data_IF_836342979356
#
_entry.id   IF_836342979356
#
_cell.length_a   1.000
_cell.length_b   1.000
_cell.length_c   1.000
_cell.angle_alpha   90.00
_cell.angle_beta   90.00
_cell.angle_gamma   90.00
#
_symmetry.space_group_name_H-M   'P 1'
#
loop_
_entity.id
_entity.type
_entity.pdbx_description
1 polymer ?
#
# COMPACT_ATOMS: atom_id res chain seq x y z
N UNK A 1 12.13 -18.31 12.75
CA UNK A 1 11.75 -19.25 14.43
C UNK A 1 11.71 -18.07 16.00
N UNK A 2 10.95 -17.20 16.04
CA UNK A 2 11.29 -16.57 17.15
C UNK A 2 10.95 -16.70 18.31
N UNK A 3 11.55 -16.60 19.51
CA UNK A 3 11.55 -16.85 20.91
C UNK A 3 10.51 -15.56 21.83
N UNK A 4 9.16 -15.93 22.45
CA UNK A 4 9.26 -14.96 23.05
C UNK A 4 8.97 -15.34 24.77
N UNK A 5 9.03 -14.45 25.64
CA UNK A 5 9.00 -15.25 27.50
C UNK A 5 7.56 -14.57 27.41
N UNK A 6 6.06 -15.53 27.88
CA UNK A 6 5.10 -15.16 28.49
C UNK A 6 4.93 -15.64 29.30
N UNK A 7 4.07 -14.22 30.48
CA UNK A 7 3.84 -14.80 32.00
C UNK A 7 2.26 -15.45 31.56
N UNK A 8 2.24 -16.77 32.59
CA UNK A 8 1.11 -17.05 32.40
C UNK A 8 0.64 -17.29 33.96
N UNK A 9 -0.75 -16.69 34.27
CA UNK A 9 -1.14 -16.79 35.15
C UNK A 9 -2.02 -18.55 35.60
N UNK A 10 -1.27 -18.59 36.66
CA UNK A 10 -2.06 -20.21 37.34
C UNK A 10 -2.21 -19.49 38.58
N UNK A 11 -3.75 -19.47 38.96
CA UNK A 11 -4.00 -18.91 40.11
C UNK A 11 -3.23 -18.21 40.48
N UNK A 12 -2.80 -17.56 41.95
CA UNK A 12 -1.72 -16.99 42.58
C UNK A 12 -0.21 -16.63 41.97
N UNK A 13 0.07 -17.74 40.93
CA UNK A 13 1.34 -18.06 40.89
C UNK A 13 1.56 -17.56 39.15
N UNK A 14 2.74 -16.99 39.34
CA UNK A 14 3.00 -16.32 37.93
C UNK A 14 4.03 -17.65 37.26
N UNK A 15 3.57 -18.11 36.25
CA UNK A 15 5.32 -19.18 35.40
C UNK A 15 5.12 -18.45 34.65
N UNK A 16 6.98 -18.07 33.80
CA UNK A 16 7.32 -17.83 32.66
C UNK A 16 7.21 -19.14 31.67
N UNK A 17 6.49 -19.07 30.62
CA UNK A 17 6.83 -19.81 29.83
C UNK A 17 7.40 -19.49 28.11
N UNK A 18 8.30 -19.96 27.66
CA UNK A 18 8.89 -19.76 26.23
C UNK A 18 7.92 -20.51 25.71
N UNK A 19 7.30 -19.40 24.44
CA UNK A 19 6.93 -19.82 23.59
C UNK A 19 7.63 -19.19 22.19
N UNK A 20 7.17 -19.91 21.27
CA UNK A 20 8.36 -20.47 19.62
C UNK A 20 7.04 -19.58 18.56
N UNK A 21 7.57 -18.54 17.78
CA UNK A 21 6.37 -18.09 16.56
C UNK A 21 6.64 -18.45 15.48
N UNK A 22 6.06 -19.43 14.77
CA UNK A 22 6.15 -20.07 13.64
C UNK A 22 5.63 -19.25 12.33
N UNK A 23 6.37 -18.91 10.80
CA UNK A 23 6.11 -17.82 10.03
C UNK A 23 6.18 -18.81 8.68
N UNK A 24 5.13 -18.79 7.67
CA UNK A 24 5.48 -19.53 6.54
C UNK A 24 7.23 -19.05 5.63
N UNK A 25 7.81 -19.65 5.17
CA UNK A 25 8.76 -19.46 4.50
C UNK A 25 8.52 -19.82 2.94
N UNK A 26 7.12 -19.85 2.43
CA UNK A 26 7.01 -20.40 0.92
C UNK A 26 6.26 -19.96 0.24
N UNK A 27 6.26 -19.35 -0.80
CA UNK A 27 4.94 -18.52 -1.79
C UNK A 27 3.61 -19.74 -2.18
N UNK A 28 2.89 -19.31 -1.54
CA UNK A 28 1.97 -20.82 -1.65
C UNK A 28 1.01 -20.23 -3.13
N UNK A 29 1.22 -19.11 -3.53
CA UNK A 29 0.34 -19.10 -4.78
C UNK A 29 1.28 -18.40 -5.67
N UNK A 30 2.45 -19.00 -6.22
CA UNK A 30 3.15 -18.71 -7.25
C UNK A 30 2.89 -19.66 -8.46
N UNK A 31 2.21 -20.60 -8.48
CA UNK A 31 1.17 -21.82 -8.98
C UNK A 31 0.34 -21.17 -9.90
N UNK A 32 -0.92 -20.06 -9.44
CA UNK A 32 -1.58 -19.49 -9.64
C UNK A 32 -1.56 -17.90 -9.83
N UNK A 33 -0.62 -17.30 -9.75
CA UNK A 33 0.10 -15.94 -10.46
C UNK A 33 0.53 -16.19 -11.99
N UNK A 34 1.46 -17.78 -12.08
CA UNK A 34 1.91 -17.76 -13.33
C UNK A 34 0.53 -18.54 -14.20
N UNK A 35 -0.22 -19.32 -13.48
CA UNK A 35 -1.57 -19.18 -14.19
C UNK A 35 -2.33 -18.04 -14.63
N UNK A 36 -3.05 -17.71 -13.96
CA UNK A 36 -3.58 -16.42 -14.18
C UNK A 36 -2.42 -14.70 -15.25
N UNK A 37 -1.44 -14.89 -15.62
CA UNK A 37 -0.29 -14.33 -16.08
C UNK A 37 -0.63 -15.33 -17.45
N UNK A 38 -0.40 -16.25 -17.56
CA UNK A 38 -0.26 -17.73 -18.58
C UNK A 38 -1.88 -17.23 -19.48
N UNK A 39 -3.16 -16.82 -18.87
CA UNK A 39 -4.46 -16.92 -19.08
C UNK A 39 -5.23 -16.18 -20.00
N UNK A 40 -4.26 -14.56 -18.96
CA UNK A 40 -4.88 -13.56 -18.60
C UNK A 40 -3.92 -12.18 -18.95
N UNK A 41 -2.93 -12.52 -19.07
CA UNK A 41 -1.68 -11.96 -19.15
C UNK A 41 -1.29 -11.02 -17.98
N UNK A 42 -1.25 -9.90 -18.35
CA UNK A 42 -0.53 -8.70 -16.79
C UNK A 42 -1.88 -8.21 -16.41
N UNK A 43 -3.13 -8.03 -17.04
CA UNK A 43 -4.17 -7.53 -16.63
C UNK A 43 -4.60 -8.85 -15.41
N UNK A 44 -4.42 -9.87 -16.03
CA UNK A 44 -4.82 -11.31 -15.34
C UNK A 44 -4.21 -11.66 -13.93
N UNK A 45 -3.13 -10.97 -14.05
CA UNK A 45 -2.04 -11.31 -12.65
C UNK A 45 -2.16 -10.20 -11.74
N UNK A 46 -2.47 -8.80 -11.84
CA UNK A 46 -2.29 -7.49 -11.78
C UNK A 46 -3.40 -7.67 -10.68
N UNK A 47 -4.90 -8.37 -10.41
CA UNK A 47 -6.33 -8.30 -10.58
C UNK A 47 -6.37 -7.83 -8.60
N UNK A 48 -7.06 -7.12 -8.19
CA UNK A 48 -7.23 -6.91 -6.95
C UNK A 48 -7.97 -8.29 -6.19
N UNK A 49 -8.44 -9.59 -7.04
CA UNK A 49 -9.20 -10.51 -6.32
C UNK A 49 -8.12 -11.59 -6.28
N UNK A 50 -7.40 -11.36 -6.92
CA UNK A 50 -6.55 -12.61 -6.62
C UNK A 50 -5.60 -12.75 -5.46
N UNK A 51 -4.93 -11.32 -5.14
CA UNK A 51 -4.37 -10.54 -3.78
C UNK A 51 -5.15 -10.91 -2.94
N UNK A 52 -6.24 -10.63 -2.32
CA UNK A 52 -7.22 -10.56 -1.37
C UNK A 52 -7.96 -12.23 -1.18
N UNK A 53 -8.48 -13.13 -2.35
CA UNK A 53 -8.84 -14.21 -1.88
C UNK A 53 -8.01 -15.01 -3.19
N UNK A 54 -7.01 -15.23 -2.66
CA UNK A 54 -6.70 -16.29 -3.90
C UNK A 54 -6.72 -17.78 -3.73
N UNK A 55 -7.39 -18.12 -2.41
CA UNK A 55 -7.99 -19.36 -2.25
C UNK A 55 -9.07 -19.79 -3.21
N UNK A 56 -9.99 -18.71 -3.85
CA UNK A 56 -10.87 -19.04 -4.70
C UNK A 56 -10.76 -18.99 -5.95
N UNK A 57 -9.07 -19.02 -6.55
CA UNK A 57 -8.90 -19.48 -7.72
C UNK A 57 -8.24 -20.93 -7.83
N UNK A 58 -7.96 -21.66 -9.07
CA UNK A 58 -7.11 -23.07 -9.47
C UNK A 58 -5.87 -22.27 -9.60
N UNK A 59 -5.01 -22.90 -9.46
CA UNK A 59 -5.07 -24.09 -8.44
C UNK A 59 -4.86 -23.59 -7.07
N UNK A 60 -6.11 -24.67 -6.21
CA UNK A 60 -6.42 -24.47 -4.86
C UNK A 60 -5.57 -24.74 -4.17
N UNK A 61 -5.45 -23.79 -3.18
CA UNK A 61 -3.83 -24.38 -1.58
C UNK A 61 -4.66 -24.87 -0.68
N UNK A 62 -4.37 -25.98 -0.18
CA UNK A 62 -5.20 -26.43 1.09
C UNK A 62 -4.08 -26.51 2.42
N UNK A 63 -3.22 -25.55 2.41
CA UNK A 63 -2.00 -25.55 3.64
C UNK A 63 -2.94 -24.87 4.89
N UNK A 64 -2.77 -25.38 5.33
CA UNK A 64 -3.56 -25.63 6.96
C UNK A 64 -2.21 -25.55 8.26
N UNK A 65 -1.86 -24.71 9.25
CA UNK A 65 -0.97 -24.80 9.87
C UNK A 65 -1.85 -25.88 10.77
N UNK A 66 -2.60 -25.58 11.43
CA UNK A 66 -3.35 -26.97 12.49
C UNK A 66 -3.19 -28.59 11.92
N UNK A 67 -2.52 -28.76 10.98
CA UNK A 67 -2.02 -30.22 10.21
C UNK A 67 -0.63 -30.69 10.86
N UNK A 68 0.25 -29.45 11.76
CA UNK A 68 1.12 -29.94 12.39
C UNK A 68 1.01 -30.20 13.87
N UNK A 69 -0.24 -30.04 14.19
CA UNK A 69 -0.63 -30.41 15.62
C UNK A 69 -0.09 -29.41 17.07
N UNK A 70 0.21 -27.72 16.40
CA UNK A 70 0.94 -27.32 17.10
C UNK A 70 0.41 -27.33 18.59
N UNK A 71 1.54 -27.71 19.27
CA UNK A 71 1.56 -27.37 21.23
C UNK A 71 1.23 -26.19 21.93
N UNK A 72 1.18 -25.65 22.70
CA UNK A 72 0.96 -24.44 23.46
C UNK A 72 2.03 -23.57 23.31
N UNK A 73 3.20 -23.99 23.27
CA UNK A 73 4.64 -23.46 23.05
C UNK A 73 4.64 -22.74 21.80
N UNK A 74 4.09 -23.21 20.57
CA UNK A 74 3.71 -22.98 19.05
C UNK A 74 2.98 -22.32 18.99
N UNK A 75 3.03 -20.68 18.29
CA UNK A 75 2.38 -20.09 18.00
C UNK A 75 2.73 -19.39 16.61
N UNK A 76 1.62 -19.92 15.53
CA UNK A 76 1.51 -19.67 14.44
C UNK A 76 1.32 -18.06 13.81
N UNK A 77 1.93 -17.34 13.14
CA UNK A 77 1.65 -16.19 12.67
C UNK A 77 0.29 -16.39 11.95
N UNK A 78 -0.59 -15.14 12.08
CA UNK A 78 -1.60 -15.22 11.41
C UNK A 78 -1.12 -15.57 9.73
N UNK A 79 -0.54 -14.79 9.66
CA UNK A 79 -0.44 -15.30 8.15
C UNK A 79 0.20 -16.56 8.16
N UNK A 80 0.79 -17.34 8.78
CA UNK A 80 0.92 -18.79 8.73
C UNK A 80 -0.25 -19.77 9.27
N UNK A 81 -1.38 -19.20 9.76
CA UNK A 81 -2.79 -19.84 9.76
C UNK A 81 -3.33 -20.27 8.68
N UNK A 82 -3.35 -19.73 7.99
CA UNK A 82 -4.10 -19.43 6.37
C UNK A 82 -3.31 -18.78 5.50
N UNK A 83 -2.94 -19.55 4.27
CA UNK A 83 -2.60 -18.99 3.69
C UNK A 83 -2.60 -17.73 2.87
N UNK A 84 -1.80 -16.47 2.60
CA UNK A 84 -2.37 -15.34 2.07
C UNK A 84 -1.55 -14.76 1.35
N UNK A 85 -1.90 -13.99 0.34
CA UNK A 85 -0.72 -12.67 -0.42
C UNK A 85 -0.58 -11.93 0.86
N UNK A 86 0.92 -12.34 1.39
CA UNK A 86 1.09 -11.08 2.49
C UNK A 86 2.38 -10.13 1.85
N UNK A 87 1.77 -8.88 2.81
CA UNK A 87 2.77 -7.73 2.42
C UNK A 87 3.18 -6.79 3.77
N UNK A 88 3.33 -7.90 4.72
CA UNK A 88 4.04 -7.55 6.12
C UNK A 88 5.17 -7.33 5.94
N UNK A 89 5.52 -6.20 7.09
CA UNK A 89 6.62 -6.12 6.94
C UNK A 89 8.03 -6.94 7.35
N UNK A 90 7.38 -7.98 7.90
CA UNK A 90 7.80 -9.36 8.01
C UNK A 90 7.66 -10.54 7.69
N UNK A 91 6.92 -10.32 6.69
CA UNK A 91 6.44 -11.90 5.64
C UNK A 91 7.76 -12.20 4.96
N UNK A 92 8.04 -13.59 5.08
CA UNK A 92 9.36 -13.73 4.29
C UNK A 92 9.21 -13.65 2.59
N UNK A 93 8.01 -13.45 2.07
CA UNK A 93 7.35 -13.26 0.80
C UNK A 93 6.74 -12.30 0.61
N UNK A 94 6.79 -11.04 1.61
CA UNK A 94 6.30 -10.10 0.93
C UNK A 94 6.95 -8.81 0.88
N UNK A 95 8.14 -9.01 0.20
CA UNK A 95 9.15 -8.56 -0.55
C UNK A 95 8.85 -8.35 -1.77
N UNK A 96 8.76 -9.48 -2.38
CA UNK A 96 8.48 -9.90 -3.99
C UNK A 96 6.83 -9.68 -4.47
N UNK A 97 5.55 -9.99 -2.97
CA UNK A 97 4.39 -9.55 -3.40
C UNK A 97 4.33 -7.75 -3.70
N UNK A 98 5.31 -6.71 -2.57
CA UNK A 98 5.41 -5.60 -2.94
C UNK A 98 6.41 -5.27 -4.63
N UNK A 99 6.95 -5.93 -4.59
CA UNK A 99 7.69 -5.27 -5.88
C UNK A 99 7.09 -5.66 -7.09
N UNK A 100 5.66 -7.45 -7.11
CA UNK A 100 5.34 -7.16 -8.49
C UNK A 100 3.93 -6.45 -8.32
N UNK A 101 3.30 -6.39 -7.18
CA UNK A 101 2.14 -5.80 -7.48
C UNK A 101 1.60 -4.28 -6.67
N UNK A 102 3.06 -3.97 -6.89
CA UNK A 102 2.96 -2.32 -6.53
C UNK A 102 4.53 -1.71 -7.97
N UNK A 103 5.83 -2.15 -6.70
CA UNK A 103 6.91 -1.26 -7.17
C UNK A 103 7.37 -1.41 -8.83
N UNK A 104 7.18 -2.60 -9.76
CA UNK A 104 7.06 -2.46 -10.96
C UNK A 104 6.41 -2.10 -11.93
N UNK A 105 5.00 -1.73 -11.54
CA UNK A 105 3.59 -1.58 -12.22
C UNK A 105 3.82 -0.12 -11.93
N UNK A 106 4.92 0.45 -11.01
CA UNK A 106 4.81 1.61 -10.94
C UNK A 106 6.11 2.49 -10.97
N UNK A 107 7.29 1.46 -11.58
CA UNK A 107 8.34 2.07 -12.17
C UNK A 107 8.05 2.08 -13.61
N UNK A 108 7.40 1.14 -14.25
CA UNK A 108 6.91 0.99 -15.61
C UNK A 108 6.23 2.51 -16.17
N UNK A 109 5.13 2.55 -14.86
CA UNK A 109 4.29 3.74 -15.46
C UNK A 109 5.21 4.99 -15.46
N UNK A 110 6.11 5.20 -14.75
CA UNK A 110 6.79 6.44 -14.14
C UNK A 110 7.51 6.66 -15.42
N UNK A 111 8.32 5.58 -15.77
CA UNK A 111 9.35 5.35 -16.99
C UNK A 111 8.65 5.17 -18.73
N UNK A 112 7.11 5.07 -18.91
CA UNK A 112 6.46 5.35 -20.29
C UNK A 112 5.84 6.82 -19.79
N UNK A 113 5.73 7.17 -18.62
CA UNK A 113 5.10 9.03 -18.38
C UNK A 113 6.99 9.55 -19.03
N UNK A 114 7.78 9.55 -18.60
CA UNK A 114 8.90 10.20 -18.98
C UNK A 114 9.41 10.06 -20.44
N UNK A 115 9.23 9.00 -21.30
CA UNK A 115 8.73 8.59 -22.19
C UNK A 115 7.76 8.95 -23.24
N UNK A 116 6.90 10.26 -22.75
CA UNK A 116 5.57 10.60 -23.39
C UNK A 116 4.87 9.62 -23.94
N UNK A 117 4.68 8.26 -23.10
CA UNK A 117 4.03 7.24 -23.85
C UNK A 117 2.50 6.71 -22.94
N UNK A 118 1.93 7.94 -23.05
CA UNK A 118 1.28 8.57 -21.63
C UNK A 118 0.05 7.93 -21.77
N UNK A 119 -1.12 7.00 -22.94
CA UNK A 119 -2.08 6.15 -22.70
C UNK A 119 -1.51 4.80 -22.16
N UNK A 120 0.14 4.58 -22.90
CA UNK A 120 0.05 3.19 -22.14
C UNK A 120 0.48 3.03 -20.50
N UNK A 121 1.32 4.34 -20.02
CA UNK A 121 1.24 4.72 -18.91
C UNK A 121 0.33 4.83 -17.98
N UNK A 122 -1.00 5.44 -18.30
CA UNK A 122 -2.53 5.02 -18.22
C UNK A 122 -3.08 3.75 -17.30
N UNK A 123 -2.46 2.76 -18.36
CA UNK A 123 -2.83 1.62 -18.51
C UNK A 123 -1.96 0.67 -16.85
N UNK A 124 -0.75 1.24 -16.85
CA UNK A 124 -0.13 0.73 -15.70
C UNK A 124 0.18 0.80 -14.54
N UNK A 125 -1.08 2.81 -14.69
CA UNK A 125 -1.33 3.21 -13.05
C UNK A 125 -2.25 2.40 -12.91
N UNK A 126 -3.39 2.28 -14.09
CA UNK A 126 -4.75 1.59 -13.59
C UNK A 126 -4.79 0.20 -12.53
N UNK A 127 -3.23 -0.42 -13.09
CA UNK A 127 -3.02 -1.73 -12.08
C UNK A 127 -2.56 -1.38 -10.36
N UNK A 128 -2.49 -0.31 -10.17
CA UNK A 128 -2.44 -0.08 -9.02
C UNK A 128 -3.51 0.68 -8.50
N UNK A 129 -3.94 2.25 -9.17
CA UNK A 129 -5.13 3.20 -8.99
C UNK A 129 -5.84 2.87 -9.91
N UNK A 130 -6.91 2.99 -9.64
CA UNK A 130 -8.04 3.12 -10.69
C UNK A 130 -9.49 4.14 -10.81
N UNK A 131 -9.12 5.59 -10.81
CA UNK A 131 -10.51 6.20 -10.35
C UNK A 131 -11.93 6.11 -10.72
N UNK A 132 -11.31 5.22 -11.84
CA UNK A 132 -12.74 4.90 -12.88
C UNK A 132 -13.60 3.61 -12.30
N UNK A 133 -13.06 3.06 -11.17
CA UNK A 133 -14.17 1.70 -10.38
C UNK A 133 -15.31 2.23 -10.47
N UNK A 134 -16.23 1.94 -10.79
CA UNK A 134 -17.58 1.97 -10.54
C UNK A 134 -18.13 0.76 -9.74
N UNK A 135 -17.22 0.13 -9.07
CA UNK A 135 -17.88 -0.77 -7.95
C UNK A 135 -18.70 -0.05 -6.83
N UNK A 136 -19.46 -0.78 -6.34
CA UNK A 136 -20.47 -0.21 -5.35
C UNK A 136 -19.55 -0.60 -4.05
N UNK A 137 -18.63 0.03 -3.53
CA UNK A 137 -17.75 0.21 -2.17
C UNK A 137 -17.38 1.27 -2.19
N UNK A 138 -16.99 1.71 -0.98
CA UNK A 138 -16.65 2.78 -0.12
C UNK A 138 -15.47 3.66 -1.01
N UNK A 139 -16.05 4.41 -1.64
CA UNK A 139 -14.59 5.68 -1.98
C UNK A 139 -13.58 6.27 -0.59
N UNK A 140 -12.62 6.34 -0.96
CA UNK A 140 -11.92 6.16 -1.87
C UNK A 140 -11.19 4.57 -2.08
N UNK A 141 -11.58 3.84 -0.68
CA UNK A 141 -11.14 2.49 -1.35
C UNK A 141 -10.56 2.07 -2.38
N UNK A 142 -12.68 1.96 -3.05
CA UNK A 142 -12.63 1.23 -4.36
C UNK A 142 -11.76 1.58 -5.47
N UNK A 143 -11.06 2.58 -5.75
CA UNK A 143 -10.48 2.61 -6.85
C UNK A 143 -8.57 2.49 -6.58
N UNK A 144 -8.29 1.82 -5.54
CA UNK A 144 -7.09 0.85 -5.15
C UNK A 144 -7.27 -0.45 -5.24
N UNK A 145 -6.77 -0.81 -6.39
CA UNK A 145 -6.28 -2.32 -6.91
C UNK A 145 -5.42 -3.24 -5.78
N UNK A 146 -4.20 -2.67 -5.53
CA UNK A 146 -3.32 -3.30 -5.02
C UNK A 146 -3.82 -3.34 -3.38
N UNK A 147 -3.51 -4.44 -3.44
CA UNK A 147 -4.27 -5.02 -1.84
C UNK A 147 -4.08 -4.68 -0.21
N UNK A 148 -3.15 -3.92 0.00
CA UNK A 148 -2.25 -3.18 0.86
C UNK A 148 -3.33 -1.87 0.62
N UNK A 149 -3.17 -1.05 -0.34
CA UNK A 149 -4.00 0.29 -0.19
C UNK A 149 -5.59 -0.17 -0.34
N UNK A 150 -5.81 -1.28 -1.04
CA UNK A 150 -7.39 -1.40 -0.57
C UNK A 150 -7.87 -1.66 0.20
N UNK A 151 -7.64 -2.32 1.57
CA UNK A 151 -7.31 -3.21 2.63
C UNK A 151 -7.23 -1.64 4.10
N UNK A 152 -6.80 -0.73 3.36
CA UNK A 152 -6.63 0.42 4.70
C UNK A 152 -7.98 1.48 4.64
N UNK A 153 -8.30 1.11 5.72
CA UNK A 153 -9.35 1.88 6.27
C UNK A 153 -9.27 3.07 6.69
N UNK A 154 -10.05 3.92 6.89
CA UNK A 154 -9.98 5.65 6.93
C UNK A 154 -9.13 5.47 8.33
N UNK A 155 -9.65 4.86 9.73
CA UNK A 155 -8.59 4.81 10.96
C UNK A 155 -7.48 4.87 10.62
N UNK A 156 -6.53 3.97 10.05
CA UNK A 156 -5.42 3.54 9.47
C UNK A 156 -4.74 4.49 8.43
N UNK A 157 -5.62 4.92 7.45
CA UNK A 157 -4.74 6.44 7.05
C UNK A 157 -5.03 7.91 7.88
N UNK A 158 -5.68 7.62 8.97
CA UNK A 158 -5.63 8.86 9.54
C UNK A 158 -4.49 8.37 10.97
N UNK A 159 -4.25 7.21 11.35
CA UNK A 159 -3.18 7.03 12.08
C UNK A 159 -1.73 6.99 11.82
N UNK A 160 -1.67 6.93 9.86
CA UNK A 160 -0.65 7.36 9.40
C UNK A 160 -0.68 8.90 9.26
N UNK A 161 -1.14 9.92 9.50
CA UNK A 161 -1.16 11.00 9.17
C UNK A 161 0.41 11.78 10.25
N UNK A 162 1.17 12.31 9.99
CA UNK A 162 2.37 13.09 10.29
C UNK A 162 1.75 13.50 11.83
N UNK A 163 0.96 14.36 11.58
CA UNK A 163 0.65 15.24 13.18
C UNK A 163 0.33 13.32 14.84
N UNK A 164 -0.51 12.67 13.55
CA UNK A 164 -0.64 11.67 14.72
C UNK A 164 0.59 10.77 15.18
N UNK A 165 1.83 11.01 14.54
CA UNK A 165 3.03 10.10 14.71
C UNK A 165 3.63 11.40 15.95
N UNK A 166 3.45 12.66 15.87
CA UNK A 166 4.22 13.66 15.98
C UNK A 166 3.18 13.84 17.86
N UNK A 167 1.71 13.72 17.89
CA UNK A 167 1.72 13.37 19.05
C UNK A 167 1.63 12.00 19.67
N UNK A 168 2.17 11.31 19.27
CA UNK A 168 2.25 9.92 19.96
C UNK A 168 3.78 9.51 19.49
N UNK A 169 5.09 10.16 19.63
CA UNK A 169 6.48 9.39 18.89
C UNK A 169 6.78 8.30 19.91
N UNK A 170 6.38 8.10 21.41
CA UNK A 170 7.19 7.18 21.79
C UNK A 170 6.88 5.53 21.44
N UNK A 171 5.36 5.34 20.98
CA UNK A 171 4.60 4.42 20.53
C UNK A 171 5.23 3.64 18.89
N UNK A 172 6.02 4.88 18.43
CA UNK A 172 6.73 4.76 16.82
C UNK A 172 7.92 4.98 16.85
N UNK A 173 8.75 4.95 18.17
CA UNK A 173 10.23 4.65 18.68
C UNK A 173 10.73 3.67 17.44
N UNK A 174 10.14 2.69 17.44
CA UNK A 174 11.20 2.17 16.34
C UNK A 174 11.30 2.48 14.65
N UNK A 175 10.30 3.24 14.47
CA UNK A 175 10.12 3.54 13.02
C UNK A 175 11.09 5.30 13.03
N UNK A 176 10.62 5.84 13.99
CA UNK A 176 11.44 6.78 14.13
C UNK A 176 13.02 6.69 14.17
N UNK A 177 13.38 5.49 14.87
CA UNK A 177 14.93 5.44 15.03
C UNK A 177 15.50 4.84 13.47
N UNK A 178 14.81 4.02 13.21
CA UNK A 178 14.89 3.89 11.69
C UNK A 178 14.93 4.91 10.69
N UNK A 179 14.39 6.04 10.62
CA UNK A 179 14.60 6.88 9.82
C UNK A 179 15.99 7.29 10.34
N UNK A 180 15.91 8.11 11.35
CA UNK A 180 17.09 8.71 12.00
C UNK A 180 18.30 7.83 11.48
N UNK A 181 18.51 7.01 11.40
CA UNK A 181 19.83 5.99 11.32
C UNK A 181 19.94 5.76 9.53
N UNK A 182 18.83 5.91 8.61
CA UNK A 182 18.59 5.66 7.52
C UNK A 182 17.79 6.93 6.65
N UNK A 183 18.39 8.57 6.95
CA UNK A 183 17.51 9.20 6.85
C UNK A 183 17.24 9.71 5.25
N UNK A 184 18.15 9.33 4.45
CA UNK A 184 18.16 8.92 2.93
C UNK A 184 17.38 8.53 2.51
N UNK A 185 16.61 7.39 2.82
CA UNK A 185 16.40 6.18 2.53
C UNK A 185 14.45 6.02 2.64
N UNK A 186 13.77 6.93 1.85
CA UNK A 186 12.25 7.25 1.48
C UNK A 186 11.79 6.09 1.66
N UNK A 187 11.90 4.90 0.68
CA UNK A 187 11.26 3.35 1.16
C UNK A 187 11.40 2.75 2.35
N UNK A 188 12.12 3.39 3.29
CA UNK A 188 12.40 2.42 4.33
C UNK A 188 10.86 3.26 5.27
N UNK A 189 11.09 4.30 5.31
CA UNK A 189 9.72 4.96 6.12
C UNK A 189 8.70 5.12 4.99
N UNK A 190 8.16 4.15 3.97
CA UNK A 190 7.41 4.63 3.28
C UNK A 190 6.51 2.94 3.42
N UNK A 191 7.72 1.82 3.33
CA UNK A 191 7.11 0.82 3.90
C UNK A 191 6.31 0.20 5.11
N UNK A 192 6.62 1.13 5.62
CA UNK A 192 6.00 1.62 7.19
C UNK A 192 4.37 2.64 7.34
N UNK A 193 4.53 3.31 6.26
CA UNK A 193 3.69 4.39 5.89
C UNK A 193 2.94 3.93 4.64
N UNK A 194 2.13 3.18 4.12
CA UNK A 194 1.20 2.81 2.75
C UNK A 194 1.13 3.67 2.41
N UNK A 195 0.42 4.98 3.21
CA UNK A 195 -0.10 6.01 2.82
C UNK A 195 1.01 7.07 2.16
N UNK A 196 2.56 6.82 2.17
CA UNK A 196 2.95 6.95 1.09
C UNK A 196 3.50 7.03 0.12
N UNK A 197 3.50 6.10 0.00
CA UNK A 197 2.88 5.16 -1.91
C UNK A 197 1.79 5.46 -2.35
N UNK A 198 0.55 5.59 -1.85
CA UNK A 198 -0.90 5.87 -2.37
C UNK A 198 -0.43 7.15 -3.14
N UNK A 199 -0.33 8.28 -2.01
CA UNK A 199 0.10 10.05 -2.40
C UNK A 199 1.15 9.83 -3.69
N UNK A 200 2.48 9.00 -3.31
CA UNK A 200 3.19 8.37 -4.71
C UNK A 200 2.46 8.74 -6.25
N UNK A 201 1.72 7.15 -5.57
CA UNK A 201 0.58 7.65 -7.31
C UNK A 201 0.12 8.16 -7.35
N UNK A 202 -0.82 8.84 -6.69
CA UNK A 202 -2.08 10.33 -7.47
C UNK A 202 -1.03 10.78 -7.66
N UNK A 203 0.22 11.11 -7.45
CA UNK A 203 0.33 12.36 -7.94
C UNK A 203 1.86 12.26 -8.93
N UNK A 204 2.39 11.39 -9.34
CA UNK A 204 2.45 10.32 -10.67
C UNK A 204 1.64 10.40 -12.30
N UNK A 205 -0.07 10.37 -11.65
CA UNK A 205 -1.05 9.71 -12.34
C UNK A 205 -1.23 11.33 -12.52
N UNK A 206 -1.31 11.91 -11.46
CA UNK A 206 -2.01 13.51 -12.51
C UNK A 206 -0.53 14.08 -13.37
N UNK A 207 0.77 14.00 -12.92
CA UNK A 207 1.65 14.60 -13.70
C UNK A 207 1.50 14.37 -15.08
N UNK A 208 0.89 12.29 -15.14
CA UNK A 208 1.22 11.99 -16.55
C UNK A 208 -0.21 12.64 -17.16
N UNK A 209 -1.54 12.78 -16.77
CA UNK A 209 -2.74 13.45 -17.09
C UNK A 209 -2.38 15.01 -17.70
N UNK A 210 -1.94 15.66 -16.93
CA UNK A 210 -1.08 17.29 -17.31
C UNK A 210 0.12 17.10 -18.42
N UNK A 211 1.07 15.91 -18.21
CA UNK A 211 2.32 16.38 -19.10
C UNK A 211 1.30 15.81 -20.46
N UNK A 212 0.11 15.11 -20.49
CA UNK A 212 -0.88 14.39 -22.01
C UNK A 212 -1.01 15.74 -21.79
N UNK A 213 -1.91 16.18 -21.08
CA UNK A 213 -2.80 17.66 -21.73
C UNK A 213 -1.55 18.61 -22.58
N UNK A 214 -0.31 18.71 -22.06
CA UNK A 214 0.44 19.93 -22.71
C UNK A 214 0.64 19.35 -23.86
N UNK A 215 1.20 18.35 -23.90
CA UNK A 215 1.34 17.80 -25.22
C UNK A 215 0.54 17.62 -26.82
N UNK A 216 -0.91 17.62 -26.04
CA UNK A 216 -1.91 17.57 -26.91
C UNK A 216 -2.46 19.20 -27.28
N UNK A 217 -2.35 19.83 -26.26
CA UNK A 217 -2.25 21.59 -25.99
C UNK A 217 -1.53 21.82 -27.47
N UNK A 218 -0.27 21.56 -27.53
CA UNK A 218 0.89 22.27 -28.36
C UNK A 218 0.52 21.80 -29.55
N UNK A 219 -0.08 20.91 -29.80
CA UNK A 219 -1.02 20.10 -31.49
C UNK A 219 -1.59 21.25 -32.41
N UNK A 220 -2.02 22.42 -31.45
CA UNK A 220 -2.84 23.17 -31.86
C UNK A 220 -4.24 23.02 -32.93
N UNK A 221 -4.91 22.22 -32.64
CA UNK A 221 -6.17 21.59 -33.40
C UNK A 221 -7.14 21.45 -32.36
N UNK A 222 -8.25 21.83 -33.16
CA UNK A 222 -9.79 22.01 -32.22
C UNK A 222 -9.96 20.59 -31.48
N UNK A 223 -10.04 19.66 -31.95
CA UNK A 223 -9.84 18.33 -31.59
C UNK A 223 -8.66 17.66 -30.10
N UNK A 224 -7.97 18.21 -30.19
CA UNK A 224 -6.61 18.06 -29.66
C UNK A 224 -6.68 18.79 -28.42
N UNK A 225 -7.23 19.98 -28.22
CA UNK A 225 -7.13 20.61 -27.33
C UNK A 225 -8.92 20.54 -26.83
N UNK A 226 -10.12 19.74 -26.97
CA UNK A 226 -10.55 19.47 -26.55
C UNK A 226 -10.61 17.94 -25.56
N UNK A 227 -9.50 17.58 -26.03
CA UNK A 227 -9.35 16.01 -25.43
C UNK A 227 -8.19 16.62 -24.27
N UNK A 228 -7.35 17.71 -24.38
CA UNK A 228 -6.19 18.19 -23.81
C UNK A 228 -7.03 19.02 -22.49
N UNK A 229 -8.17 19.55 -22.84
CA UNK A 229 -9.31 19.68 -21.60
C UNK A 229 -10.03 18.80 -20.83
N UNK A 230 -10.52 17.77 -22.00
CA UNK A 230 -10.70 16.50 -20.75
C UNK A 230 -9.94 16.03 -19.56
N UNK A 231 -8.46 16.06 -20.24
CA UNK A 231 -7.42 15.45 -19.37
C UNK A 231 -7.00 16.38 -18.13
N UNK A 232 -7.34 17.91 -18.14
CA UNK A 232 -6.89 18.81 -17.00
C UNK A 232 -8.29 18.90 -15.94
N UNK A 233 -9.59 18.77 -16.58
CA UNK A 233 -10.78 18.19 -15.88
C UNK A 233 -10.34 17.54 -14.77
N UNK A 234 -10.13 16.23 -15.50
CA UNK A 234 -9.88 14.80 -14.61
C UNK A 234 -8.90 15.16 -13.65
N UNK A 235 -7.80 15.87 -14.43
CA UNK A 235 -6.69 16.39 -13.06
C UNK A 235 -7.47 17.19 -11.78
N UNK A 236 -7.96 18.04 -12.33
CA UNK A 236 -8.73 19.07 -11.36
C UNK A 236 -9.78 18.11 -10.45
N UNK A 237 -10.89 16.90 -10.68
CA UNK A 237 -11.39 16.74 -10.13
C UNK A 237 -10.63 15.64 -9.11
N UNK A 238 -9.69 14.84 -9.58
CA UNK A 238 -8.85 14.56 -8.67
C UNK A 238 -7.98 14.88 -7.31
N UNK A 239 -7.44 16.34 -7.60
CA UNK A 239 -6.82 17.57 -6.87
C UNK A 239 -7.67 17.71 -5.79
N UNK A 240 -9.12 17.74 -6.17
CA UNK A 240 -10.35 18.60 -5.65
C UNK A 240 -9.79 20.16 -5.36
N UNK A 241 -10.92 21.07 -4.54
CA UNK A 241 -10.61 22.29 -4.16
C UNK A 241 -9.47 22.51 -3.53
N UNK A 242 -8.84 23.58 -4.04
CA UNK A 242 -7.66 24.62 -3.31
C UNK A 242 -7.50 24.48 -1.87
N UNK A 243 -6.75 23.91 -0.80
CA UNK A 243 -6.30 24.41 0.22
C UNK A 243 -6.81 25.79 0.97
N UNK A 244 -7.70 26.24 1.80
CA UNK A 244 -7.52 27.43 2.26
C UNK A 244 -6.28 27.77 3.48
N UNK A 245 -5.23 28.61 3.05
CA UNK A 245 -4.11 28.89 4.17
C UNK A 245 -4.57 29.77 5.14
N UNK A 246 -5.05 29.10 5.93
CA UNK A 246 -5.60 29.94 6.99
C UNK A 246 -4.18 30.21 7.69
N UNK A 247 -3.61 31.51 7.62
CA UNK A 247 -2.70 32.35 8.28
C UNK A 247 -2.76 32.28 9.70
N UNK A 248 -2.80 31.65 10.50
CA UNK A 248 -2.61 31.52 12.31
C UNK A 248 -1.36 30.97 12.60
N UNK A 249 -0.03 31.32 12.50
CA UNK A 249 1.34 31.51 13.31
C UNK A 249 0.31 32.13 14.24
N UNK A 250 0.49 31.44 16.09
CA UNK A 250 -0.01 31.83 17.03
C UNK A 250 1.20 32.79 17.42
N UNK A 251 1.90 33.91 17.58
CA UNK A 251 3.11 34.32 18.53
C UNK A 251 2.62 33.92 19.61
N UNK A 252 4.18 33.45 20.18
CA UNK A 252 3.99 33.06 21.93
C UNK A 252 3.19 34.41 22.33
N UNK A 253 2.30 34.63 23.04
CA UNK A 253 2.28 35.13 23.89
C UNK A 253 3.24 35.57 25.56
N UNK A 254 4.43 35.87 25.28
CA UNK A 254 5.29 36.46 26.26
C UNK A 254 4.31 36.83 27.47
N UNK A 255 4.45 35.89 28.74
CA UNK A 255 3.84 36.55 29.74
C UNK A 255 4.36 38.30 30.58
N UNK A 256 3.21 38.72 30.40
CA UNK A 256 3.50 40.45 30.99
C UNK A 256 4.01 40.08 32.68
N UNK A 257 5.06 41.02 32.74
CA UNK A 257 5.39 40.60 34.41
C UNK A 257 4.91 41.99 35.09
N UNK A 258 4.59 41.32 36.38
CA UNK A 258 3.71 42.08 37.57
C UNK A 258 3.93 42.98 38.05
#
# INVERSE_FOLDING_TARGET
MESEWVTIQHGSSQTLQLRYRFAPFSHQYTALFLRELNRGGIPGLLRRAIQRFPQTFYPTNSFNFASYQPTGVAIAEPTAQTDVVDFSPRGATSIYNWELFFHAPFLIACKLTANQRFDEAMKWFHYIFDPTDTEQLAAPQRFWVTKPFFDMGDVEIRKQRIQSILDNVESHAPEVRAWKNDPFKPFLVARTRPVAFQKAVVMKYIDNLIAWGDQLYRMDTLESINEARMLYVLAHELLGRRPSTSRRRRAPTSPMPS
#
